data_IF_628340806369
#
_entry.id   IF_628340806369
#
_cell.length_a   1.000
_cell.length_b   1.000
_cell.length_c   1.000
_cell.angle_alpha   90.00
_cell.angle_beta   90.00
_cell.angle_gamma   90.00
#
_symmetry.space_group_name_H-M   'P 1'
#
loop_
_entity.id
_entity.type
_entity.pdbx_description
1 polymer ?
#
# COMPACT_ATOMS: atom_id res chain seq x y z
N UNK A 1 2.56 -3.78 8.77
CA UNK A 1 3.33 -3.97 7.66
C UNK A 1 2.70 -4.85 7.01
N UNK A 2 2.75 -4.81 5.68
CA UNK A 2 2.26 -5.67 4.67
C UNK A 2 2.50 -7.57 5.13
N UNK A 3 2.34 -8.33 4.12
CA UNK A 3 2.57 -9.63 4.52
C UNK A 3 3.94 -10.19 3.82
N UNK A 4 4.92 -9.20 3.20
CA UNK A 4 6.50 -9.30 2.75
C UNK A 4 7.15 -10.81 3.44
N UNK A 5 7.78 -11.51 2.42
CA UNK A 5 8.47 -12.40 3.45
C UNK A 5 9.30 -12.03 4.87
N UNK A 6 9.96 -11.06 4.40
CA UNK A 6 11.11 -10.36 4.59
C UNK A 6 10.38 -9.46 5.76
N UNK A 7 9.37 -9.47 6.43
CA UNK A 7 9.04 -8.89 7.53
C UNK A 7 8.75 -10.12 7.98
N UNK A 8 8.76 -11.35 8.14
CA UNK A 8 8.69 -12.43 8.88
C UNK A 8 10.02 -13.18 8.92
N UNK A 9 10.94 -12.24 9.61
CA UNK A 9 12.54 -12.55 9.65
C UNK A 9 12.07 -12.91 11.33
N UNK A 10 12.76 -14.46 11.93
CA UNK A 10 12.35 -14.13 13.15
C UNK A 10 13.62 -13.29 13.84
N UNK A 11 14.38 -13.01 13.52
CA UNK A 11 15.25 -11.82 14.09
C UNK A 11 14.68 -9.79 15.06
N UNK A 12 13.73 -9.88 13.42
CA UNK A 12 12.69 -8.86 13.61
C UNK A 12 11.62 -9.13 14.82
N UNK A 13 11.32 -10.05 15.48
CA UNK A 13 9.97 -10.42 15.92
C UNK A 13 10.71 -10.05 17.82
N UNK A 14 12.20 -10.60 17.45
CA UNK A 14 12.71 -10.36 18.67
C UNK A 14 13.22 -9.23 19.58
N UNK A 15 13.45 -8.14 18.59
CA UNK A 15 14.03 -7.19 18.65
C UNK A 15 12.89 -6.46 18.87
N UNK A 16 11.24 -5.89 17.86
CA UNK A 16 10.28 -5.69 18.00
C UNK A 16 9.50 -5.77 19.67
N UNK A 17 9.91 -6.98 19.65
CA UNK A 17 9.55 -7.48 21.53
C UNK A 17 9.79 -7.16 22.62
N UNK A 18 11.77 -6.85 22.37
CA UNK A 18 12.71 -6.33 23.53
C UNK A 18 12.35 -4.72 23.17
N UNK A 19 11.47 -4.23 21.87
CA UNK A 19 11.25 -2.78 22.15
C UNK A 19 9.68 -2.54 22.48
N UNK A 20 8.87 -3.35 23.19
CA UNK A 20 7.44 -3.44 23.23
C UNK A 20 6.63 -3.11 22.22
N UNK A 21 7.18 -2.80 20.95
CA UNK A 21 6.56 -2.58 19.64
C UNK A 21 5.39 -3.53 19.45
N UNK A 22 4.53 -3.71 19.28
CA UNK A 22 3.03 -4.44 18.66
C UNK A 22 3.11 -4.28 17.17
N UNK A 23 3.53 -5.68 16.56
CA UNK A 23 3.10 -5.44 15.02
C UNK A 23 2.19 -5.99 14.53
N UNK A 24 1.34 -5.35 13.90
CA UNK A 24 0.21 -5.26 13.30
C UNK A 24 0.02 -6.04 11.40
N UNK A 25 -0.53 -6.69 11.39
CA UNK A 25 -0.50 -7.14 9.85
C UNK A 25 -1.54 -6.77 9.18
N UNK A 26 -1.57 -6.18 8.10
CA UNK A 26 -2.56 -6.05 7.38
C UNK A 26 -3.23 -7.28 6.53
N UNK A 27 -4.70 -7.56 6.25
CA UNK A 27 -4.68 -8.57 5.16
C UNK A 27 -4.77 -8.80 3.77
N UNK A 28 -4.06 -9.58 3.56
CA UNK A 28 -3.78 -10.05 2.15
C UNK A 28 -4.72 -9.37 1.07
N UNK A 29 -3.44 -9.26 0.04
CA UNK A 29 -3.81 -7.90 -0.86
C UNK A 29 -5.13 -7.15 -0.73
N UNK A 30 -4.74 -6.04 0.26
CA UNK A 30 -5.51 -4.98 0.75
C UNK A 30 -4.77 -3.75 0.76
N UNK A 31 -3.94 -3.39 0.06
CA UNK A 31 -2.91 -2.59 -0.44
C UNK A 31 -3.29 -0.64 0.44
N UNK A 32 -4.79 -1.00 -0.12
CA UNK A 32 -6.34 0.30 0.10
C UNK A 32 -5.61 0.69 2.05
N UNK A 33 -5.55 -0.22 2.88
CA UNK A 33 -5.86 -0.48 4.01
C UNK A 33 -4.42 -0.03 4.41
N UNK A 34 -3.17 0.08 3.87
CA UNK A 34 -1.94 0.81 3.94
C UNK A 34 -2.02 1.91 3.84
N UNK A 35 -1.81 2.93 5.10
CA UNK A 35 -1.66 4.18 4.37
C UNK A 35 -0.21 4.93 3.75
N UNK A 36 0.83 4.14 3.76
CA UNK A 36 1.73 4.68 2.91
C UNK A 36 1.41 4.17 1.11
N UNK A 37 0.87 3.59 1.07
CA UNK A 37 0.21 3.59 -0.43
C UNK A 37 -0.22 5.00 -0.97
N UNK A 38 -0.95 5.10 -0.13
CA UNK A 38 -1.58 6.98 -0.28
C UNK A 38 -0.37 8.27 -0.39
N UNK A 39 0.35 8.10 0.49
CA UNK A 39 1.74 8.85 0.97
C UNK A 39 3.21 8.52 -0.67
N UNK A 40 3.07 7.29 -0.97
CA UNK A 40 3.44 6.95 -2.19
C UNK A 40 3.10 7.56 -3.91
N UNK A 41 1.74 7.19 -3.81
CA UNK A 41 0.73 7.58 -4.29
C UNK A 41 0.81 9.35 -4.65
N UNK A 42 0.88 10.04 -3.82
CA UNK A 42 1.60 11.43 -4.08
C UNK A 42 2.22 12.11 -4.28
N UNK A 43 3.08 11.43 -3.35
CA UNK A 43 4.76 12.08 -3.20
C UNK A 43 5.10 11.52 -4.71
N UNK A 44 5.33 10.55 -5.28
CA UNK A 44 5.50 9.76 -6.82
C UNK A 44 4.95 10.85 -7.62
N UNK A 45 3.94 11.44 -7.47
CA UNK A 45 3.19 12.58 -8.22
C UNK A 45 4.00 13.43 -8.90
N UNK A 46 4.35 13.73 -7.12
CA UNK A 46 5.87 15.19 -7.21
C UNK A 46 6.52 14.93 -7.79
N UNK A 47 7.47 14.35 -7.64
CA UNK A 47 8.75 13.73 -7.78
C UNK A 47 8.50 13.62 -9.50
N UNK A 48 7.31 12.96 -9.90
CA UNK A 48 7.23 12.77 -11.55
C UNK A 48 6.88 13.98 -12.39
N UNK A 49 6.21 15.03 -11.57
CA UNK A 49 5.89 16.63 -12.69
C UNK A 49 7.25 17.54 -11.99
N UNK A 50 8.42 16.77 -11.29
CA UNK A 50 9.90 17.80 -11.53
C UNK A 50 10.76 17.60 -12.75
N UNK A 51 11.30 18.70 -13.06
CA UNK A 51 12.12 18.30 -14.28
C UNK A 51 13.83 17.80 -13.50
N UNK A 52 14.03 16.57 -13.66
CA UNK A 52 15.72 16.24 -13.12
C UNK A 52 16.26 15.46 -14.48
N UNK A 53 17.64 16.09 -14.71
CA UNK A 53 18.39 16.40 -15.30
C UNK A 53 19.60 15.15 -15.21
N UNK A 54 19.70 14.80 -13.74
CA UNK A 54 20.81 14.14 -13.50
C UNK A 54 20.10 13.13 -11.50
N UNK A 55 21.07 12.37 -11.53
CA UNK A 55 21.10 11.42 -9.83
C UNK A 55 20.86 11.98 -9.05
N UNK A 56 22.05 13.37 -8.95
CA UNK A 56 22.02 14.27 -7.63
C UNK A 56 20.53 15.32 -7.28
N UNK A 57 20.35 15.65 -8.93
CA UNK A 57 18.62 16.46 -8.74
C UNK A 57 17.73 15.73 -8.35
N UNK A 58 18.25 14.33 -8.88
CA UNK A 58 16.32 13.44 -8.27
C UNK A 58 16.53 13.35 -7.03
N UNK A 59 17.57 13.26 -6.44
CA UNK A 59 17.59 12.70 -4.73
C UNK A 59 17.51 14.45 -3.92
N UNK A 60 18.19 14.94 -4.09
CA UNK A 60 17.24 16.53 -4.14
C UNK A 60 15.65 16.15 -3.90
N UNK A 61 14.99 16.24 -5.39
CA UNK A 61 13.83 16.48 -5.36
C UNK A 61 12.98 15.27 -4.43
N UNK A 62 13.40 14.07 -4.38
CA UNK A 62 12.80 12.92 -3.50
C UNK A 62 12.79 13.40 -2.19
N UNK A 63 14.27 14.13 -1.60
CA UNK A 63 14.45 14.48 -0.43
C UNK A 63 13.06 15.58 -0.30
N UNK A 64 13.36 17.05 -0.64
CA UNK A 64 12.66 18.11 -0.82
C UNK A 64 11.17 18.10 -1.03
N UNK A 65 10.50 17.25 -2.18
CA UNK A 65 9.04 16.70 -1.83
C UNK A 65 8.70 15.86 -0.76
N UNK A 66 9.41 15.52 -0.49
CA UNK A 66 9.21 14.57 0.42
C UNK A 66 8.78 15.56 1.94
N UNK A 67 9.51 16.54 2.12
CA UNK A 67 9.88 17.11 3.23
C UNK A 67 8.07 18.26 3.09
N UNK A 68 7.91 18.39 2.11
CA UNK A 68 6.39 19.03 2.04
C UNK A 68 5.20 18.65 2.26
N UNK A 69 5.05 17.06 2.36
CA UNK A 69 4.02 16.16 3.08
C UNK A 69 3.91 17.00 4.55
N UNK A 70 2.76 17.75 4.89
CA UNK A 70 2.55 18.02 5.62
C UNK A 70 1.71 17.07 6.63
N UNK A 71 1.32 18.07 7.75
CA UNK A 71 -0.04 17.61 8.50
C UNK A 71 -1.17 17.24 8.02
N UNK A 72 -1.67 18.02 7.45
CA UNK A 72 -2.87 17.87 6.84
C UNK A 72 -3.18 17.18 5.59
N UNK A 73 -2.06 16.80 4.50
CA UNK A 73 -1.64 15.90 3.69
C UNK A 73 -1.84 14.52 4.18
N UNK A 74 -1.37 14.77 5.80
CA UNK A 74 -1.27 12.95 6.18
C UNK A 74 -2.45 12.36 6.91
N UNK A 75 -3.05 13.38 7.80
CA UNK A 75 -4.57 13.41 8.09
C UNK A 75 -5.37 12.50 6.65
N UNK A 76 -5.54 13.35 5.33
CA UNK A 76 -5.94 13.29 4.46
C UNK A 76 -5.66 11.13 3.86
N UNK A 77 -4.72 10.82 4.43
CA UNK A 77 -4.49 9.21 3.66
C UNK A 77 -5.02 8.38 5.05
N UNK A 78 -4.79 8.94 6.38
CA UNK A 78 -5.83 8.22 7.06
C UNK A 78 -7.16 7.85 6.78
N UNK A 79 -7.43 9.19 6.95
CA UNK A 79 -9.39 9.63 6.80
C UNK A 79 -9.21 8.46 5.32
N UNK A 80 -8.81 8.52 4.25
CA UNK A 80 -9.15 7.54 3.28
C UNK A 80 -8.71 6.04 3.41
N UNK A 81 -8.23 5.59 4.33
CA UNK A 81 -7.23 4.38 5.00
C UNK A 81 -8.94 3.93 5.64
N UNK A 82 -9.44 4.48 6.32
CA UNK A 82 -10.37 4.48 7.12
C UNK A 82 -11.80 4.41 6.97
N UNK A 83 -12.11 5.41 5.76
CA UNK A 83 -12.94 4.92 4.81
C UNK A 83 -13.01 3.43 3.78
N UNK A 84 -12.35 2.87 3.95
CA UNK A 84 -11.97 1.63 3.39
C UNK A 84 -12.32 1.02 4.64
N UNK A 85 -11.51 0.84 5.47
CA UNK A 85 -11.77 -0.27 6.40
C UNK A 85 -13.59 0.03 6.95
N UNK A 86 -14.35 1.05 6.90
CA UNK A 86 -15.48 1.10 7.15
C UNK A 86 -16.81 0.03 6.13
N UNK A 87 -16.11 0.37 4.94
CA UNK A 87 -16.39 -0.10 4.08
C UNK A 87 -16.25 -1.30 3.66
N UNK A 88 -15.19 -1.81 4.23
CA UNK A 88 -15.06 -3.47 4.85
C UNK A 88 -15.83 -4.20 5.67
N UNK A 89 -16.07 -3.97 7.00
CA UNK A 89 -17.16 -3.80 7.58
C UNK A 89 -18.49 -3.84 7.54
N UNK A 90 -18.52 -2.99 6.48
CA UNK A 90 -20.27 -3.17 6.22
C UNK A 90 -20.26 -3.58 4.53
N UNK A 91 -19.44 -4.59 4.08
CA UNK A 91 -19.41 -5.44 3.15
C UNK A 91 -20.19 -4.73 1.70
N UNK A 92 -19.71 -3.57 1.77
CA UNK A 92 -19.58 -2.35 0.65
C UNK A 92 -18.93 -3.19 -0.65
N UNK A 93 -19.16 -3.88 -1.83
CA UNK A 93 -18.17 -3.78 -2.55
C UNK A 93 -17.45 -2.74 -2.94
N UNK A 94 -15.69 -2.75 -3.18
CA UNK A 94 -15.23 -2.12 -3.81
C UNK A 94 -15.15 -1.79 -5.26
N UNK A 95 -15.11 -0.49 -5.64
CA UNK A 95 -14.76 -0.64 -7.40
C UNK A 95 -13.55 -0.83 -8.07
N UNK A 96 -14.05 -1.81 -8.87
CA UNK A 96 -12.73 -2.28 -9.54
C UNK A 96 -11.30 -1.40 -10.00
N UNK A 97 -12.31 -0.09 -10.10
CA UNK A 97 -11.30 1.30 -10.47
C UNK A 97 -10.74 1.85 -9.10
N UNK A 98 -10.86 1.54 -7.92
CA UNK A 98 -9.93 2.29 -7.08
C UNK A 98 -8.87 2.44 -6.74
N UNK A 99 -8.05 1.27 -7.36
CA UNK A 99 -6.72 0.99 -7.37
C UNK A 99 -6.08 0.97 -8.60
N UNK A 100 -5.93 2.20 -8.92
CA UNK A 100 -4.37 1.98 -9.91
C UNK A 100 -3.37 2.16 -9.48
N UNK A 101 -3.18 0.95 -8.92
CA UNK A 101 -1.75 1.05 -8.65
C UNK A 101 -0.77 1.53 -10.52
N UNK A 102 -0.17 2.29 -10.22
CA UNK A 102 0.59 2.67 -11.78
C UNK A 102 1.10 1.28 -11.97
N UNK A 103 0.56 0.61 -12.60
CA UNK A 103 1.26 -0.03 -13.38
C UNK A 103 2.34 0.57 -14.70
N UNK A 104 3.82 1.19 -14.20
CA UNK A 104 4.77 1.61 -14.59
C UNK A 104 4.84 0.56 -16.15
N UNK A 105 5.12 1.04 -17.46
CA UNK A 105 4.94 0.29 -18.82
C UNK A 105 6.60 -0.28 -18.60
N UNK A 106 7.60 -0.49 -17.61
CA UNK A 106 8.95 -0.67 -17.88
C UNK A 106 9.21 -2.50 -17.47
N UNK A 107 7.84 -3.05 -16.82
CA UNK A 107 7.77 -4.86 -17.08
C UNK A 107 6.61 -4.88 -17.74
N UNK A 108 7.18 -5.27 -18.67
CA UNK A 108 6.66 -6.27 -19.84
C UNK A 108 7.01 -6.13 -21.29
N UNK A 109 8.35 -6.18 -21.74
CA UNK A 109 8.57 -6.59 -23.22
C UNK A 109 8.76 -8.20 -23.30
N UNK A 110 7.46 -8.84 -23.74
CA UNK A 110 7.60 -10.03 -24.05
C UNK A 110 6.03 -10.00 -24.68
N UNK A 111 5.62 -9.67 -25.91
CA UNK A 111 4.88 -10.48 -27.03
C UNK A 111 3.26 -11.21 -26.54
N UNK A 112 2.12 -10.74 -27.31
CA UNK A 112 0.99 -10.78 -27.28
C UNK A 112 0.29 -12.02 -27.28
N UNK A 113 -0.86 -12.36 -26.81
CA UNK A 113 -1.72 -13.42 -27.26
C UNK A 113 -3.09 -13.20 -26.06
N UNK A 114 -4.09 -12.59 -25.91
CA UNK A 114 -5.39 -13.04 -26.08
C UNK A 114 -5.84 -13.35 -24.86
N UNK A 115 -6.62 -13.16 -24.50
CA UNK A 115 -8.07 -13.15 -23.16
C UNK A 115 -8.11 -14.21 -22.02
N UNK A 116 -8.29 -13.17 -21.29
CA UNK A 116 -8.41 -14.04 -19.71
C UNK A 116 -8.78 -13.06 -18.59
N UNK A 117 -10.55 -12.98 -18.32
CA UNK A 117 -10.85 -12.31 -17.23
C UNK A 117 -10.55 -13.26 -15.52
N UNK A 118 -10.02 -13.46 -15.00
CA UNK A 118 -9.75 -13.86 -13.87
C UNK A 118 -10.54 -13.16 -13.05
N UNK A 119 -11.35 -13.24 -12.30
CA UNK A 119 -12.19 -12.92 -11.47
C UNK A 119 -12.39 -13.78 -10.11
N UNK A 120 -11.02 -13.33 -9.54
CA UNK A 120 -10.80 -13.97 -7.84
C UNK A 120 -11.69 -13.06 -7.31
N UNK A 121 -12.97 -13.55 -7.20
CA UNK A 121 -14.48 -13.31 -6.06
C UNK A 121 -13.74 -13.91 -5.05
N UNK A 122 -12.80 -12.88 -3.91
CA UNK A 122 -12.65 -13.17 -2.57
C UNK A 122 -13.85 -12.41 -1.60
N UNK A 123 -13.88 -13.66 -1.06
CA UNK A 123 -15.22 -13.65 -0.02
C UNK A 123 -14.46 -13.21 1.44
N UNK A 124 -14.78 -11.88 1.76
CA UNK A 124 -14.02 -11.75 2.80
C UNK A 124 -13.99 -11.80 4.39
N UNK A 125 -15.71 -12.48 4.11
CA UNK A 125 -16.34 -12.75 5.30
C UNK A 125 -15.79 -13.89 6.21
N UNK A 126 -14.89 -14.41 5.69
CA UNK A 126 -13.96 -15.39 6.80
C UNK A 126 -12.83 -15.16 7.30
N UNK A 127 -12.31 -13.57 6.90
CA UNK A 127 -11.17 -13.16 7.81
C UNK A 127 -11.35 -12.61 9.10
N UNK A 128 -12.30 -12.40 9.53
CA UNK A 128 -13.25 -11.66 10.70
C UNK A 128 -13.91 -12.83 11.80
N UNK A 129 -13.14 -13.74 12.00
CA UNK A 129 -13.42 -15.03 13.08
C UNK A 129 -12.56 -14.94 14.31
N UNK A 130 -13.13 -14.44 15.82
CA UNK A 130 -12.20 -14.31 16.40
C UNK A 130 -11.89 -15.86 16.73
N UNK A 131 -11.96 -17.17 16.67
CA UNK A 131 -12.42 -18.15 17.40
C UNK A 131 -11.14 -19.00 16.70
N UNK A 132 -9.96 -18.53 15.91
CA UNK A 132 -9.20 -19.77 15.47
C UNK A 132 -7.93 -19.23 15.59
N UNK A 133 -7.26 -17.97 16.99
CA UNK A 133 -6.08 -17.57 17.41
C UNK A 133 -5.82 -18.68 18.62
N UNK A 134 -5.54 -20.13 18.37
CA UNK A 134 -4.96 -21.09 19.23
C UNK A 134 -3.59 -21.46 18.26
#
# INVERSE_FOLDING_TARGET
>A
MDNAAIHRYRGLTSVLDELGIQTLYHPPYSPFLNPIENVFSVWKNMVSGSECMSEADLKQVITTTFNNLDNDICEGFYRKMISYLNKSMDQVPFSPFQFKVPFSPWYFRSSPFSHGIFLLRINCCNLLNPKKLK
#
